data_IF_610030272826
#
_entry.id   IF_610030272826
#
_cell.length_a   1.000
_cell.length_b   1.000
_cell.length_c   1.000
_cell.angle_alpha   90.00
_cell.angle_beta   90.00
_cell.angle_gamma   90.00
#
_symmetry.space_group_name_H-M   'P 1'
#
loop_
_entity.id
_entity.type
_entity.pdbx_description
1 polymer ?
#
# COMPACT_ATOMS: atom_id res chain seq x y z
N UNK A 1 -11.54 -19.05 4.00
CA UNK A 1 -9.80 -19.64 3.19
C UNK A 1 -9.06 -20.28 4.00
N UNK A 2 -9.81 -21.69 4.57
CA UNK A 2 -8.75 -22.26 5.63
C UNK A 2 -8.43 -23.56 4.74
N UNK A 3 -7.19 -23.48 4.83
CA UNK A 3 -6.39 -24.99 4.74
C UNK A 3 -5.27 -24.72 4.81
N UNK A 4 -4.71 -25.42 5.48
CA UNK A 4 -3.51 -24.84 6.43
C UNK A 4 -2.10 -25.28 5.50
N UNK A 5 -2.61 -25.87 4.39
CA UNK A 5 -1.50 -26.12 2.69
C UNK A 5 -1.36 -24.70 2.23
N UNK A 6 -2.08 -24.03 2.57
CA UNK A 6 -1.60 -22.85 1.75
C UNK A 6 -1.20 -22.05 2.56
N UNK A 7 -1.20 -21.79 3.54
CA UNK A 7 -0.46 -20.89 4.09
C UNK A 7 0.73 -20.43 4.13
N UNK A 8 1.71 -21.40 3.52
CA UNK A 8 3.02 -21.28 3.13
C UNK A 8 3.12 -20.60 2.11
N UNK A 9 2.18 -21.01 1.13
CA UNK A 9 2.28 -20.39 -0.19
C UNK A 9 1.83 -18.67 -0.46
N UNK A 10 0.66 -18.47 0.59
CA UNK A 10 0.17 -17.12 0.75
C UNK A 10 1.45 -16.19 1.28
N UNK A 11 2.44 -17.12 2.55
CA UNK A 11 3.37 -15.65 3.13
C UNK A 11 4.43 -15.79 2.15
N UNK A 12 4.80 -16.68 1.07
CA UNK A 12 5.62 -16.69 0.09
C UNK A 12 5.68 -15.85 -0.69
N UNK A 13 3.98 -15.95 -1.15
CA UNK A 13 3.28 -14.43 -2.11
C UNK A 13 3.21 -13.37 -1.49
N UNK A 14 2.91 -13.20 -0.26
CA UNK A 14 3.10 -11.60 0.41
C UNK A 14 4.95 -11.40 0.73
N UNK A 15 5.43 -12.27 0.48
CA UNK A 15 7.38 -12.27 0.85
C UNK A 15 7.66 -11.73 -0.47
N UNK A 16 7.17 -12.16 -1.70
CA UNK A 16 7.37 -11.23 -2.99
C UNK A 16 6.77 -9.80 -3.06
N UNK A 17 5.53 -9.77 -2.18
CA UNK A 17 4.57 -8.40 -2.85
C UNK A 17 5.57 -7.03 -1.68
N UNK A 18 5.55 -7.79 -0.94
CA UNK A 18 6.22 -6.81 0.13
C UNK A 18 7.58 -6.02 -1.02
N UNK A 19 8.89 -7.06 -1.66
CA UNK A 19 9.81 -6.77 -1.79
C UNK A 19 9.11 -5.88 -3.09
N UNK A 20 8.34 -6.51 -4.38
CA UNK A 20 8.25 -6.01 -5.17
C UNK A 20 6.44 -5.20 -5.84
N UNK A 21 6.08 -4.46 -5.07
CA UNK A 21 4.56 -4.54 -4.78
C UNK A 21 4.09 -4.26 -6.40
N UNK A 22 4.67 -2.98 -7.07
CA UNK A 22 4.86 -2.77 -8.28
C UNK A 22 4.08 -3.76 -9.10
N UNK A 23 4.35 -5.09 -8.81
CA UNK A 23 4.29 -6.25 -9.61
C UNK A 23 2.60 -6.74 -9.73
N UNK A 24 1.69 -6.41 -8.52
CA UNK A 24 0.14 -6.53 -9.05
C UNK A 24 -0.22 -5.29 -8.51
N UNK A 25 0.20 -4.19 -7.99
CA UNK A 25 -0.31 -3.02 -7.72
C UNK A 25 -0.52 -2.38 -9.36
N UNK A 26 -0.02 -2.20 -10.36
CA UNK A 26 0.16 -1.96 -11.54
C UNK A 26 -0.94 -2.68 -12.83
N UNK A 27 -0.93 -4.04 -12.11
CA UNK A 27 -1.77 -4.98 -12.46
C UNK A 27 -3.22 -4.71 -12.52
N UNK A 28 -3.93 -4.81 -13.97
CA UNK A 28 -5.61 -5.13 -13.99
C UNK A 28 -5.89 -5.91 -12.94
N UNK A 29 -5.48 -7.20 -12.67
CA UNK A 29 -5.81 -8.20 -11.88
C UNK A 29 -5.89 -7.58 -10.02
N UNK A 30 -5.22 -6.23 -9.72
CA UNK A 30 -5.22 -5.53 -8.55
C UNK A 30 -6.66 -5.70 -8.39
N UNK A 31 -7.46 -5.35 -8.87
CA UNK A 31 -8.88 -5.03 -8.89
C UNK A 31 -9.86 -6.29 -8.21
N UNK A 32 -9.10 -7.58 -8.28
CA UNK A 32 -9.72 -8.96 -8.34
C UNK A 32 -8.88 -9.08 -6.83
N UNK A 33 -8.23 -8.17 -6.60
CA UNK A 33 -7.40 -9.15 -4.95
C UNK A 33 -8.15 -8.37 -4.26
N UNK A 34 -8.60 -9.87 -3.07
CA UNK A 34 -9.70 -9.67 -1.92
C UNK A 34 -9.02 -9.18 -0.94
N UNK A 35 -9.82 -8.28 -0.29
CA UNK A 35 -9.81 -7.25 0.82
C UNK A 35 -8.78 -7.88 1.94
N UNK A 36 -8.83 -9.54 2.24
CA UNK A 36 -8.43 -9.62 3.44
C UNK A 36 -6.80 -9.93 2.74
N UNK A 37 -6.47 -10.27 1.31
CA UNK A 37 -5.37 -10.11 1.25
C UNK A 37 -4.62 -8.88 0.76
N UNK A 38 -5.90 -7.88 0.69
CA UNK A 38 -5.12 -6.14 0.28
C UNK A 38 -4.70 -5.81 2.01
N UNK A 39 -5.69 -6.32 3.18
CA UNK A 39 -5.38 -6.16 4.42
C UNK A 39 -3.75 -6.82 5.12
N UNK A 40 -3.60 -8.12 4.49
CA UNK A 40 -2.35 -8.83 4.81
C UNK A 40 -1.23 -8.18 4.24
N UNK A 41 -1.45 -7.52 3.13
CA UNK A 41 -0.27 -6.62 2.47
C UNK A 41 -0.56 -4.96 3.57
N UNK A 42 -1.07 -4.44 3.76
CA UNK A 42 -0.71 -3.17 4.38
C UNK A 42 -0.31 -3.64 5.89
N UNK A 43 -0.61 -4.71 6.89
CA UNK A 43 0.02 -4.57 8.14
C UNK A 43 1.42 -4.89 7.76
N UNK A 44 2.22 -5.30 6.15
CA UNK A 44 3.22 -5.60 6.32
C UNK A 44 4.28 -4.17 6.57
N UNK A 45 4.78 -4.23 7.66
CA UNK A 45 5.88 -3.11 7.96
C UNK A 45 6.99 -2.98 7.02
N UNK A 46 7.76 -3.87 6.02
CA UNK A 46 8.48 -4.23 5.05
C UNK A 46 7.98 -3.69 3.87
N UNK A 47 6.75 -3.42 3.41
CA UNK A 47 6.01 -3.45 2.18
C UNK A 47 6.39 -2.25 1.58
N UNK A 48 7.69 -2.07 0.28
CA UNK A 48 8.54 -1.52 -0.62
C UNK A 48 7.23 -0.25 -1.23
N UNK A 49 6.49 0.45 -0.80
CA UNK A 49 5.30 1.64 -1.65
C UNK A 49 5.12 2.38 -0.25
N UNK A 50 5.49 3.83 -1.12
CA UNK A 50 4.79 4.91 -0.24
C UNK A 50 3.28 5.40 -0.31
N UNK A 51 2.47 5.54 1.16
CA UNK A 51 1.79 5.49 1.78
C UNK A 51 0.66 6.30 0.80
N UNK A 52 1.05 7.28 0.09
CA UNK A 52 -0.06 7.56 -0.92
C UNK A 52 0.05 7.29 -2.57
N UNK A 53 0.39 6.41 -2.45
CA UNK A 53 0.23 5.58 -3.74
C UNK A 53 -0.45 4.31 -3.21
N UNK A 54 0.12 3.45 -1.97
CA UNK A 54 -0.94 2.52 -1.50
C UNK A 54 -2.43 3.24 -1.01
N UNK A 55 -3.08 4.41 -0.85
CA UNK A 55 -4.29 5.24 -0.57
C UNK A 55 -4.38 5.42 -2.21
N UNK A 56 -4.01 5.76 -3.20
CA UNK A 56 -4.87 5.86 -4.21
C UNK A 56 -5.24 4.57 -4.95
N UNK A 57 -4.56 3.57 -4.60
CA UNK A 57 -5.12 2.39 -5.08
C UNK A 57 -6.08 1.40 -4.29
N UNK A 58 -6.01 1.79 -2.92
CA UNK A 58 -7.33 1.86 -1.76
C UNK A 58 -8.41 2.40 -1.99
N UNK A 59 -8.28 3.56 -2.70
CA UNK A 59 -9.83 4.47 -2.78
C UNK A 59 -10.37 4.18 -4.57
N UNK A 60 -9.56 3.56 -4.63
CA UNK A 60 -10.07 3.19 -6.14
C UNK A 60 -10.50 4.20 -6.93
N UNK A 61 -10.09 5.02 -7.23
CA UNK A 61 -9.85 6.38 -7.58
C UNK A 61 -11.37 6.54 -8.97
N UNK A 62 -12.42 6.91 -8.45
CA UNK A 62 -13.21 7.12 -9.37
C UNK A 62 -13.26 8.41 -10.91
N UNK A 63 -14.24 8.49 -11.48
CA UNK A 63 -13.49 9.07 -12.72
C UNK A 63 -13.85 10.43 -12.34
N UNK A 64 -15.03 10.81 -11.33
CA UNK A 64 -15.38 12.17 -10.86
C UNK A 64 -16.16 11.78 -9.59
N UNK A 65 -15.61 12.34 -8.32
CA UNK A 65 -15.93 13.01 -7.64
C UNK A 65 -17.13 13.77 -7.02
N UNK A 66 -17.57 14.53 -7.95
CA UNK A 66 -18.40 15.59 -7.88
C UNK A 66 -20.00 15.35 -7.89
N UNK A 67 -20.02 14.01 -8.91
CA UNK A 67 -21.04 12.94 -8.89
C UNK A 67 -21.39 12.08 -7.78
N UNK A 68 -20.58 12.20 -6.98
CA UNK A 68 -20.67 11.35 -5.32
C UNK A 68 -21.95 11.86 -4.77
N UNK A 69 -22.71 11.01 -4.08
CA UNK A 69 -23.67 11.01 -3.06
C UNK A 69 -23.39 10.94 -1.85
N UNK A 70 -24.33 10.91 -0.45
CA UNK A 70 -23.38 10.19 0.55
C UNK A 70 -23.45 8.47 0.69
N UNK A 71 -24.55 8.10 -0.31
CA UNK A 71 -24.67 6.94 -0.47
C UNK A 71 -23.60 6.06 -0.95
N UNK A 72 -22.68 7.05 -2.22
CA UNK A 72 -21.32 6.69 -2.40
C UNK A 72 -20.60 6.59 -1.56
N UNK A 73 -20.23 7.26 -0.48
CA UNK A 73 -19.29 7.63 0.43
C UNK A 73 -19.75 6.59 1.62
N UNK A 74 -20.63 6.60 1.95
CA UNK A 74 -21.27 5.00 2.63
C UNK A 74 -20.57 3.46 2.28
N UNK A 75 -21.31 3.32 1.17
CA UNK A 75 -21.01 2.49 0.44
C UNK A 75 -19.56 2.36 0.31
N UNK A 76 -18.21 3.02 -0.45
CA UNK A 76 -16.92 2.76 -0.11
C UNK A 76 -16.65 3.09 1.11
N UNK A 77 -16.75 3.35 2.32
CA UNK A 77 -16.39 3.38 3.70
C UNK A 77 -17.09 2.17 4.01
N UNK A 78 -17.65 1.69 3.82
CA UNK A 78 -18.28 0.05 3.95
C UNK A 78 -17.35 -0.95 3.56
N UNK A 79 -17.04 -0.85 2.08
CA UNK A 79 -15.93 -1.36 1.59
C UNK A 79 -14.86 -1.74 1.99
N UNK A 80 -13.99 -0.56 2.25
CA UNK A 80 -12.78 -0.02 3.06
C UNK A 80 -12.70 0.02 4.61
N UNK A 81 -13.73 -0.35 5.41
CA UNK A 81 -13.67 -0.01 6.44
C UNK A 81 -12.51 -0.87 7.23
N UNK A 82 -12.20 -1.80 7.06
CA UNK A 82 -11.21 -2.91 7.74
C UNK A 82 -9.88 -2.37 7.08
N UNK A 83 -9.50 -1.88 5.71
CA UNK A 83 -8.57 -1.04 5.44
C UNK A 83 -8.35 -0.44 5.79
N UNK A 84 -8.96 0.67 6.01
CA UNK A 84 -8.77 2.23 6.66
C UNK A 84 -7.91 2.08 7.71
N UNK A 85 -7.83 1.28 8.90
CA UNK A 85 -6.95 1.37 10.47
C UNK A 85 -5.75 0.91 9.77
N UNK A 86 -5.48 0.23 8.97
CA UNK A 86 -3.93 -0.44 8.28
C UNK A 86 -3.02 0.77 7.42
N UNK A 87 -3.89 2.09 6.89
CA UNK A 87 -2.98 3.08 6.27
C UNK A 87 -2.45 3.78 7.11
N UNK A 88 -0.90 4.41 7.19
CA UNK A 88 -0.51 5.41 7.85
C UNK A 88 -0.48 6.45 7.46
N UNK A 89 -1.79 7.28 7.45
CA UNK A 89 -1.99 8.34 6.91
C UNK A 89 -1.05 9.70 7.62
N UNK A 90 -0.23 9.52 8.86
CA UNK A 90 0.80 10.41 9.71
C UNK A 90 2.07 10.15 8.55
N UNK A 91 2.01 9.22 7.64
CA UNK A 91 3.56 9.11 6.78
C UNK A 91 3.45 9.82 5.34
N UNK A 92 2.28 10.01 5.47
CA UNK A 92 1.64 10.76 3.58
C UNK A 92 2.06 12.23 3.92
N UNK A 93 2.71 11.98 2.76
CA UNK A 93 3.33 13.80 2.97
C UNK A 93 1.98 14.90 2.36
N UNK A 94 2.01 16.19 3.20
CA UNK A 94 1.00 17.33 3.26
C UNK A 94 0.45 17.63 1.85
N UNK A 95 1.32 17.37 0.69
CA UNK A 95 0.60 17.91 -0.35
C UNK A 95 -0.35 16.75 -0.67
N UNK A 96 -0.34 15.68 -0.73
CA UNK A 96 -0.70 14.26 -1.12
C UNK A 96 -1.78 13.96 0.05
N UNK A 97 -1.92 14.46 0.95
CA UNK A 97 -2.94 14.65 2.20
C UNK A 97 -4.34 15.18 1.33
N UNK A 98 -3.45 16.53 1.20
CA UNK A 98 -4.60 17.42 0.56
C UNK A 98 -5.20 17.10 -0.68
N UNK A 99 -4.47 16.77 -2.07
CA UNK A 99 -5.10 16.52 -3.11
C UNK A 99 -5.90 14.99 -3.05
N UNK A 100 -5.44 14.28 -2.31
CA UNK A 100 -5.67 12.67 -2.63
C UNK A 100 -6.61 12.63 -1.71
N UNK A 101 -6.40 12.77 0.06
CA UNK A 101 -7.26 11.82 0.98
C UNK A 101 -8.53 12.74 1.34
N UNK A 102 -8.12 14.21 1.04
CA UNK A 102 -9.20 15.99 1.48
C UNK A 102 -10.35 15.25 0.57
N UNK A 103 -10.85 14.78 -0.61
CA UNK A 103 -11.82 14.43 -1.25
C UNK A 103 -12.74 13.33 -0.94
N UNK A 104 -12.22 12.49 0.15
CA UNK A 104 -12.39 11.50 0.63
C UNK A 104 -12.88 11.80 2.01
N UNK A 105 -12.44 12.60 2.67
CA UNK A 105 -12.53 13.11 4.14
C UNK A 105 -13.73 12.32 5.08
N UNK A 106 -14.54 12.48 4.13
CA UNK A 106 -16.14 11.81 4.95
C UNK A 106 -16.21 10.12 4.69
N UNK A 107 -15.12 9.69 4.51
CA UNK A 107 -15.22 7.98 4.78
C UNK A 107 -13.95 8.15 6.22
N UNK A 108 -12.92 8.98 6.37
CA UNK A 108 -12.68 8.68 7.62
C UNK A 108 -13.24 8.95 8.91
N UNK A 109 -12.73 8.20 9.79
CA UNK A 109 -13.07 9.06 11.19
C UNK A 109 -13.01 10.01 11.62
N UNK A 110 -14.00 11.48 12.20
CA UNK A 110 -13.51 12.41 12.61
C UNK A 110 -12.10 13.19 13.07
N UNK A 111 -12.21 12.35 14.38
CA UNK A 111 -10.76 12.45 14.90
C UNK A 111 -9.92 11.76 13.84
N UNK A 112 -9.95 10.70 13.27
CA UNK A 112 -8.53 11.01 11.99
C UNK A 112 -7.97 11.89 11.37
N UNK A 113 -9.09 12.44 10.63
CA UNK A 113 -9.20 13.80 10.09
C UNK A 113 -8.82 14.45 10.69
N UNK A 114 -9.29 15.22 11.46
CA UNK A 114 -8.90 16.56 12.67
C UNK A 114 -7.41 15.73 13.10
N UNK A 115 -7.15 14.31 13.38
CA UNK A 115 -5.60 14.73 13.73
C UNK A 115 -4.73 14.59 12.59
N UNK A 116 -5.03 13.94 11.54
CA UNK A 116 -4.16 14.42 10.36
C UNK A 116 -3.89 15.75 9.99
N UNK A 117 -5.22 16.97 9.90
CA UNK A 117 -4.43 17.83 10.11
C UNK A 117 -3.84 18.78 11.12
N UNK A 118 -4.08 18.16 12.50
CA UNK A 118 -3.76 18.99 13.48
C UNK A 118 -1.63 18.43 13.20
N UNK A 119 -1.88 17.25 13.18
CA UNK A 119 -0.03 16.80 12.24
C UNK A 119 0.64 18.02 11.83
N UNK A 120 0.08 18.29 10.33
CA UNK A 120 0.59 19.40 9.44
C UNK A 120 0.52 20.68 9.95
N UNK A 121 -0.59 21.31 10.30
CA UNK A 121 -0.66 22.64 10.87
C UNK A 121 -0.47 23.05 12.42
N UNK A 122 -0.82 22.31 12.84
CA UNK A 122 -0.31 22.54 14.45
C UNK A 122 0.46 21.47 15.34
N UNK A 123 1.46 20.96 15.05
CA UNK A 123 1.94 19.80 16.07
C UNK A 123 2.29 19.79 17.04
N UNK A 124 2.37 21.01 17.92
CA UNK A 124 2.01 20.82 19.32
C UNK A 124 0.70 20.24 20.03
N UNK A 125 -0.36 20.18 19.11
CA UNK A 125 -1.78 19.63 19.59
C UNK A 125 -2.01 17.99 19.79
N UNK A 126 -2.10 17.45 20.77
CA UNK A 126 -2.30 16.12 20.84
C UNK A 126 -3.25 15.02 19.67
N UNK A 127 -2.54 14.58 19.46
CA UNK A 127 -2.88 13.85 18.36
C UNK A 127 -3.79 12.52 19.44
N UNK A 128 -4.83 11.65 19.06
CA UNK A 128 -5.73 10.92 19.58
C UNK A 128 -5.64 9.74 18.60
N UNK A 129 -5.78 9.83 17.35
CA UNK A 129 -5.36 8.48 16.48
C UNK A 129 -4.45 7.80 16.78
N UNK A 130 -4.54 6.38 16.88
CA UNK A 130 -3.52 5.47 16.40
C UNK A 130 -2.47 5.92 15.11
N UNK A 131 -1.27 6.40 15.77
CA UNK A 131 -0.45 6.73 14.75
C UNK A 131 0.71 5.27 14.45
N UNK A 132 0.34 4.78 13.30
CA UNK A 132 1.37 3.52 12.81
C UNK A 132 2.56 3.64 12.47
N UNK A 133 3.41 3.24 12.96
CA UNK A 133 4.83 3.35 12.88
C UNK A 133 5.56 3.32 11.07
N UNK A 134 6.37 4.36 10.39
CA UNK A 134 6.85 4.43 9.43
C UNK A 134 6.88 2.83 8.82
N UNK A 135 7.08 2.57 7.41
CA UNK A 135 7.41 1.42 6.99
C UNK A 135 9.17 0.95 6.90
N UNK A 136 9.51 0.08 6.92
CA UNK A 136 11.00 -0.09 7.00
C UNK A 136 11.44 -0.33 5.20
N UNK A 137 12.12 0.74 5.04
CA UNK A 137 12.87 0.73 3.37
C UNK A 137 13.96 -0.21 3.75
N UNK A 138 14.05 -1.15 2.36
CA UNK A 138 15.18 -1.68 2.25
C UNK A 138 15.86 -0.77 0.50
N UNK A 139 17.51 -0.91 1.76
CA UNK A 139 18.60 -0.42 0.86
C UNK A 139 18.40 -1.58 -0.44
N UNK A 140 18.15 -1.63 -1.40
CA UNK A 140 17.83 -2.23 -2.50
C UNK A 140 19.36 -1.97 -2.89
N UNK A 141 19.96 -3.65 -2.48
CA UNK A 141 20.88 -3.73 -2.87
C UNK A 141 20.74 -4.88 -4.23
N UNK A 142 20.63 -4.83 -5.26
CA UNK A 142 20.31 -5.70 -6.04
C UNK A 142 21.19 -6.90 -5.93
N UNK A 143 21.39 -8.11 -6.10
CA UNK A 143 22.07 -8.53 -6.40
C UNK A 143 22.93 -8.94 -7.38
N UNK A 144 24.26 -8.42 -7.11
CA UNK A 144 25.31 -8.66 -8.60
C UNK A 144 24.74 -9.78 -9.87
N UNK A 145 24.24 -9.52 -10.68
CA UNK A 145 24.15 -10.70 -11.77
C UNK A 145 25.79 -11.43 -11.93
N UNK A 146 26.05 -12.19 -11.24
CA UNK A 146 27.11 -13.12 -11.62
C UNK A 146 27.09 -13.50 -13.47
N UNK A 147 27.25 -13.06 -14.09
CA UNK A 147 27.58 -13.43 -15.78
C UNK A 147 28.80 -14.30 -15.59
N UNK A 148 28.17 -15.53 -15.61
CA UNK A 148 29.08 -16.72 -15.86
C UNK A 148 29.30 -16.03 -17.33
N UNK A 149 30.55 -16.28 -17.47
CA UNK A 149 31.58 -15.67 -18.73
C UNK A 149 31.39 -17.32 -19.46
N UNK A 150 30.55 -17.74 -20.19
CA UNK A 150 31.00 -18.99 -20.67
C UNK A 150 32.24 -18.62 -22.09
N UNK A 151 33.30 -19.00 -21.48
CA UNK A 151 34.99 -19.39 -22.15
C UNK A 151 34.55 -20.05 -23.33
N UNK A 152 34.67 -19.84 -24.54
CA UNK A 152 34.71 -20.64 -25.98
C UNK A 152 35.45 -21.52 -25.54
N UNK A 153 35.48 -22.64 -25.89
CA UNK A 153 36.55 -23.70 -25.91
C UNK A 153 37.20 -23.95 -27.57
N UNK A 154 38.33 -22.86 -27.01
CA UNK A 154 39.42 -23.24 -28.65
C UNK A 154 40.00 -24.75 -28.39
N UNK A 155 39.64 -25.77 -29.21
CA UNK A 155 39.94 -26.96 -29.58
C UNK A 155 39.97 -27.02 -31.09
N UNK A 156 40.96 -26.26 -31.53
CA UNK A 156 41.59 -26.73 -33.01
C UNK A 156 43.34 -27.22 -33.09
N UNK A 157 43.48 -28.20 -32.86
CA UNK A 157 44.78 -29.00 -33.47
C UNK A 157 44.36 -30.64 -33.30
N UNK A 158 44.47 -31.35 -34.44
CA UNK A 158 45.11 -31.20 -35.90
C UNK A 158 44.85 -31.91 -36.68
#
# INVERSE_FOLDING_TARGET
FDNENFNALQQFCIDILVKHPSMIFNSEDFKALQENAFIALLKQDDLQMEESVIWDKNSRSPSNLEEWTDENFKSLKATLQHCLPHIRYFQIPSEDVLKKIKPYHNILEKNVWDDILAKHLAPNMPITSLILPPRKKATVQLPSRKVSIITPSSSITQ
#
